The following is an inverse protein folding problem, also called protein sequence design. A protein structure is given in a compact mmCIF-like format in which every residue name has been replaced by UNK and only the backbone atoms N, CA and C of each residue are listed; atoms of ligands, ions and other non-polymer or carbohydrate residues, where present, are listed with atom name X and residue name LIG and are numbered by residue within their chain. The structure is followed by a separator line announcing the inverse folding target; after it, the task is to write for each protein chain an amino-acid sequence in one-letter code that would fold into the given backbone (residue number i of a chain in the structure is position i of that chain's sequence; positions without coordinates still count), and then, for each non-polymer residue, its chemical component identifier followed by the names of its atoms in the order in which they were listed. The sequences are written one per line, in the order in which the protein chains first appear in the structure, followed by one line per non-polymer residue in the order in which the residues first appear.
data_IF_055342778135
#
_entry.id   IF_055342778135
#
_cell.length_a   1.000
_cell.length_b   1.000
_cell.length_c   1.000
_cell.angle_alpha   90.00
_cell.angle_beta   90.00
_cell.angle_gamma   90.00
#
_symmetry.space_group_name_H-M   'P 1'
#
loop_
_entity.id
_entity.type
_entity.pdbx_description
1 polymer ?
#
# COMPACT_ATOMS: atom_id res chain seq x y z
N UNK A 1 -11.35 23.83 10.08
CA UNK A 1 -11.74 22.29 11.07
C UNK A 1 -11.00 21.06 11.71
N UNK A 2 -10.17 21.07 12.21
CA UNK A 2 -9.58 19.50 12.91
C UNK A 2 -10.78 18.45 12.29
N UNK A 3 -10.45 18.20 11.12
CA UNK A 3 -11.53 16.35 10.75
C UNK A 3 -10.97 15.55 11.29
N UNK A 4 -11.58 15.04 12.16
CA UNK A 4 -11.12 13.47 12.30
C UNK A 4 -10.66 12.63 11.16
N UNK A 5 -10.10 11.50 11.56
CA UNK A 5 -9.47 10.30 10.21
C UNK A 5 -10.56 10.09 10.35
N UNK A 6 -11.19 9.44 8.91
CA UNK A 6 -12.22 9.15 8.46
C UNK A 6 -11.71 7.51 8.48
N UNK A 7 -11.73 6.23 9.41
CA UNK A 7 -10.66 4.88 9.03
C UNK A 7 -11.85 3.92 9.21
N UNK A 8 -12.49 3.06 8.38
CA UNK A 8 -12.93 2.01 8.35
C UNK A 8 -13.12 1.29 9.31
N UNK A 9 -14.43 1.32 10.20
CA UNK A 9 -14.24 0.41 11.74
C UNK A 9 -13.88 -1.20 11.25
N UNK A 10 -14.18 -1.57 10.58
CA UNK A 10 -13.59 -3.06 10.10
C UNK A 10 -12.01 -3.14 10.08
N UNK A 11 -11.12 -2.39 9.40
CA UNK A 11 -9.92 -2.89 9.51
C UNK A 11 -9.06 -2.88 10.53
N UNK A 12 -7.94 -3.65 10.22
CA UNK A 12 -7.16 -3.76 11.68
C UNK A 12 -6.17 -2.58 11.22
N UNK A 13 -6.40 -1.88 12.94
CA UNK A 13 -5.73 -0.56 13.35
C UNK A 13 -4.23 -1.12 14.16
N UNK A 14 -3.18 -1.28 14.82
CA UNK A 14 -2.31 -1.34 15.34
C UNK A 14 -2.51 -0.01 16.44
N UNK A 15 -2.69 -0.42 18.14
CA UNK A 15 -2.57 0.15 18.92
C UNK A 15 -1.40 1.10 19.32
N UNK A 16 -0.37 1.24 18.19
CA UNK A 16 0.62 2.19 18.38
C UNK A 16 0.79 2.67 17.18
N UNK A 17 0.00 2.30 15.86
CA UNK A 17 -0.02 3.56 14.63
C UNK A 17 -0.48 4.86 15.23
N UNK A 18 -0.37 6.28 14.88
CA UNK A 18 -0.54 7.22 15.10
C UNK A 18 -1.08 8.10 13.88
N UNK A 19 -2.10 8.37 13.69
CA UNK A 19 -3.27 9.27 12.70
C UNK A 19 -3.51 10.13 13.15
N UNK A 20 -3.23 11.10 12.02
CA UNK A 20 -3.43 12.29 12.57
C UNK A 20 -4.30 13.32 11.36
N UNK A 21 -4.84 14.59 11.01
CA UNK A 21 -5.66 15.26 10.48
C UNK A 21 -6.92 14.51 9.47
N UNK A 22 -6.51 15.30 8.27
CA UNK A 22 -7.55 15.11 6.90
C UNK A 22 -7.14 13.54 6.83
N UNK A 23 -7.30 12.59 7.21
CA UNK A 23 -6.86 11.22 6.83
C UNK A 23 -8.72 10.38 6.35
N UNK A 24 -8.33 9.54 5.10
CA UNK A 24 -9.23 8.48 4.84
C UNK A 24 -8.86 7.22 4.41
N UNK A 25 -9.18 6.02 5.24
CA UNK A 25 -8.37 4.55 4.45
C UNK A 25 -9.92 3.54 4.34
N UNK A 26 -9.68 3.27 3.24
CA UNK A 26 -11.10 2.64 2.91
C UNK A 26 -10.69 1.08 3.64
N UNK A 27 -11.89 0.60 2.89
CA UNK A 27 -12.02 -0.61 3.49
C UNK A 27 -11.58 -2.06 3.47
N UNK A 28 -11.37 -2.92 4.37
CA UNK A 28 -9.95 -4.13 4.70
C UNK A 28 -8.61 -3.83 4.15
N UNK A 29 -8.43 -2.91 4.67
CA UNK A 29 -7.08 -2.00 4.44
C UNK A 29 -6.55 -2.54 5.64
N UNK A 30 -5.27 -2.17 6.13
CA UNK A 30 -4.62 -2.52 7.56
C UNK A 30 -3.60 -1.60 8.01
N UNK A 31 -3.22 -1.04 9.08
CA UNK A 31 -2.33 -0.04 9.58
C UNK A 31 -1.66 -0.58 10.27
N UNK A 32 -0.35 -1.17 10.27
CA UNK A 32 0.56 -2.49 11.05
C UNK A 32 0.96 -0.56 12.07
N UNK A 33 2.52 -1.97 13.20
CA UNK A 33 3.00 -1.53 14.42
C UNK A 33 3.65 -0.03 13.52
N UNK A 34 3.32 1.31 14.45
CA UNK A 34 4.53 2.05 14.19
C UNK A 34 4.24 2.75 13.06
N UNK A 35 3.04 2.66 12.80
CA UNK A 35 2.55 3.51 11.22
C UNK A 35 2.87 4.72 11.53
N UNK A 36 3.42 6.04 10.70
CA UNK A 36 2.66 7.86 11.35
C UNK A 36 2.07 8.01 9.89
N UNK A 37 0.84 8.71 10.07
CA UNK A 37 -0.17 9.42 8.92
C UNK A 37 -0.41 10.64 9.61
N UNK A 38 -0.01 11.86 8.72
CA UNK A 38 0.12 13.24 9.13
C UNK A 38 -0.50 14.05 8.04
N UNK A 39 -1.55 14.46 7.86
CA UNK A 39 -2.88 15.41 6.89
C UNK A 39 -2.72 16.60 7.51
N UNK A 40 -2.12 17.70 7.40
CA UNK A 40 -1.82 19.17 8.03
C UNK A 40 -2.44 20.19 6.95
N UNK A 41 -1.91 20.13 5.69
CA UNK A 41 -1.97 21.28 4.48
C UNK A 41 -2.97 20.96 3.54
N UNK A 42 -2.97 19.36 3.74
CA UNK A 42 -3.69 18.24 2.45
C UNK A 42 -4.45 17.54 3.07
N UNK A 43 -4.64 16.30 1.84
CA UNK A 43 -5.55 15.14 2.66
C UNK A 43 -4.64 13.58 2.19
N UNK A 44 -4.74 12.72 2.98
CA UNK A 44 -4.64 11.45 2.69
C UNK A 44 -5.21 10.88 2.78
N UNK A 45 -5.37 9.80 1.30
CA UNK A 45 -6.68 8.67 0.92
C UNK A 45 -5.95 7.87 0.61
N UNK A 46 -6.29 6.73 0.83
CA UNK A 46 -6.08 5.14 1.10
C UNK A 46 -6.81 4.27 0.58
N UNK A 47 -6.83 3.56 -0.87
CA UNK A 47 -7.92 2.94 -1.00
C UNK A 47 -8.10 1.50 -0.22
N UNK A 48 -8.94 0.20 -0.45
CA UNK A 48 -9.49 -0.37 -0.39
C UNK A 48 -8.70 -1.52 -0.21
N UNK A 49 -8.18 -2.97 0.58
CA UNK A 49 -7.32 -4.13 1.01
C UNK A 49 -5.94 -3.37 0.88
N UNK A 50 -5.37 -2.11 1.08
CA UNK A 50 -4.12 -1.51 0.93
C UNK A 50 -3.60 -1.67 2.55
N UNK A 51 -1.98 -2.50 2.11
CA UNK A 51 -1.45 -2.71 3.53
C UNK A 51 -0.57 -1.49 3.68
N UNK A 52 -0.56 -0.54 5.02
CA UNK A 52 0.39 -0.06 5.30
C UNK A 52 1.20 -0.71 6.70
N UNK A 53 2.73 -1.08 6.38
CA UNK A 53 3.39 -1.99 7.13
C UNK A 53 4.13 -1.36 8.27
N UNK A 54 4.77 -1.98 8.80
CA UNK A 54 5.22 -1.02 10.20
C UNK A 54 6.44 -0.54 9.88
N UNK A 55 6.24 0.71 10.81
CA UNK A 55 6.93 1.97 10.46
C UNK A 55 7.17 2.85 9.26
N UNK A 56 5.73 2.70 8.45
CA UNK A 56 5.63 3.25 7.09
C UNK A 56 5.26 5.01 8.23
N UNK A 57 5.64 5.36 7.29
CA UNK A 57 5.67 6.97 7.17
C UNK A 57 4.65 7.81 6.08
N UNK A 58 3.69 8.33 6.21
CA UNK A 58 2.56 8.87 5.44
C UNK A 58 2.50 10.24 5.71
N UNK A 59 2.77 11.05 4.79
CA UNK A 59 2.52 12.91 5.03
C UNK A 59 2.37 13.59 3.79
N UNK A 60 2.71 14.30 3.78
CA UNK A 60 1.25 15.65 2.34
C UNK A 60 2.41 16.14 2.20
N UNK A 61 2.56 16.80 1.30
CA UNK A 61 3.09 18.54 0.47
C UNK A 61 2.61 19.59 0.94
N UNK A 62 2.57 20.52 1.44
CA UNK A 62 2.18 22.10 1.19
C UNK A 62 1.33 21.89 0.21
N UNK A 63 1.66 21.51 -1.51
CA UNK A 63 0.56 21.89 -2.31
C UNK A 63 0.11 20.34 -2.83
N UNK A 64 0.33 19.36 -2.46
CA UNK A 64 0.03 17.94 -3.14
C UNK A 64 -0.34 17.27 -1.77
N UNK A 65 -0.89 16.46 -2.12
CA UNK A 65 -1.94 15.12 -1.33
C UNK A 65 -1.34 14.22 -1.34
N UNK A 66 -1.49 12.90 -0.17
CA UNK A 66 -0.85 11.80 -0.66
C UNK A 66 -2.00 11.06 -1.07
N UNK A 67 -2.32 10.37 -2.17
CA UNK A 67 -3.00 9.35 -2.71
C UNK A 67 -2.48 7.97 -3.12
N UNK A 68 -3.15 6.97 -2.09
CA UNK A 68 -2.78 5.54 -2.55
C UNK A 68 -4.06 5.07 -2.94
N UNK A 69 -3.98 4.12 -4.18
CA UNK A 69 -4.99 3.11 -4.41
C UNK A 69 -5.33 2.14 -3.97
N UNK A 70 -6.12 0.72 -4.52
CA UNK A 70 -6.72 0.17 -4.00
C UNK A 70 -5.57 -1.26 -4.10
N UNK A 71 -5.27 -2.06 -3.56
CA UNK A 71 -4.27 -3.04 -3.25
C UNK A 71 -2.96 -3.26 -3.36
N UNK A 72 -2.90 -1.77 -2.21
CA UNK A 72 -1.20 -1.16 -2.68
C UNK A 72 -0.63 -2.09 -1.17
N UNK A 73 0.57 -2.45 -1.64
CA UNK A 73 1.33 -2.63 -0.56
C UNK A 73 2.51 -1.52 0.01
N UNK A 74 2.83 -0.93 0.50
CA UNK A 74 3.16 0.04 1.29
C UNK A 74 4.65 -0.44 2.68
N UNK A 75 5.41 -1.24 2.18
CA UNK A 75 6.30 -2.25 2.86
C UNK A 75 7.46 -1.16 3.92
N UNK A 76 7.78 -1.72 5.13
CA UNK A 76 8.18 -1.62 5.87
C UNK A 76 9.46 -0.46 5.76
N UNK A 77 9.32 0.35 6.77
CA UNK A 77 9.96 1.73 6.66
C UNK A 77 9.89 2.52 5.73
N UNK A 78 8.71 2.31 4.53
CA UNK A 78 8.87 3.47 3.40
C UNK A 78 8.18 4.40 3.67
N UNK A 79 8.60 6.03 3.20
CA UNK A 79 8.22 7.03 3.34
C UNK A 79 7.64 7.34 2.12
N UNK A 80 6.13 7.82 2.18
CA UNK A 80 4.95 8.34 1.22
C UNK A 80 4.80 9.74 1.68
N UNK A 81 5.14 10.57 0.79
CA UNK A 81 4.94 12.21 0.66
C UNK A 81 4.91 12.98 -0.03
N UNK A 82 3.52 13.32 -0.18
CA UNK A 82 2.79 14.42 -1.15
C UNK A 82 2.58 13.74 -2.28
N UNK A 83 2.27 12.58 -3.04
CA UNK A 83 2.51 11.99 -3.99
C UNK A 83 1.24 11.13 -4.04
N UNK A 84 0.89 10.44 -5.40
CA UNK A 84 0.19 9.59 -6.34
C UNK A 84 0.69 7.66 -6.34
N UNK A 85 0.09 6.98 -5.51
CA UNK A 85 0.34 5.85 -6.03
C UNK A 85 -1.24 5.45 -6.58
N UNK A 86 -1.28 4.77 -7.94
CA UNK A 86 -1.93 3.96 -8.22
C UNK A 86 -2.13 2.42 -7.84
N UNK A 87 -3.27 1.61 -8.06
CA UNK A 87 -3.89 0.77 -7.53
C UNK A 87 -2.79 -0.70 -8.34
N UNK A 88 -3.04 -1.70 -7.39
CA UNK A 88 -2.14 -2.53 -7.61
C UNK A 88 -0.60 -2.13 -7.49
N UNK A 89 -0.49 -1.58 -6.64
CA UNK A 89 1.24 -1.02 -6.56
C UNK A 89 2.14 -1.95 -5.70
N UNK A 90 2.84 -2.25 -5.67
CA UNK A 90 4.00 -2.45 -4.08
C UNK A 90 5.19 -1.62 -4.22
N UNK A 91 5.41 -0.82 -3.11
CA UNK A 91 6.92 0.07 -2.65
C UNK A 91 7.43 -0.96 -1.80
N UNK A 92 8.47 -1.05 -2.50
CA UNK A 92 9.30 -2.03 -1.56
C UNK A 92 10.36 -1.46 0.06
N UNK A 93 10.60 -2.06 0.92
CA UNK A 93 11.33 -1.88 2.11
C UNK A 93 11.53 -0.61 1.90
N UNK A 94 12.07 0.57 3.05
CA UNK A 94 12.61 1.37 2.81
C UNK A 94 12.70 2.22 1.31
N UNK A 95 12.13 2.47 0.79
CA UNK A 95 11.88 3.24 -0.33
C UNK A 95 11.09 4.63 -0.25
N UNK A 96 11.20 5.39 -0.97
CA UNK A 96 10.94 6.93 -0.65
C UNK A 96 10.38 7.38 -1.86
N UNK A 97 8.94 8.12 -1.47
CA UNK A 97 8.47 8.53 -2.96
C UNK A 97 8.31 10.10 -2.81
N UNK A 98 8.24 11.04 -3.13
CA UNK A 98 8.66 12.12 -2.92
C UNK A 98 7.24 12.80 -3.83
N UNK A 99 7.28 14.74 -3.30
CA UNK A 99 6.38 15.71 -3.88
C UNK A 99 5.91 15.12 -5.44
N UNK A 100 4.33 15.42 -5.74
CA UNK A 100 4.04 15.29 -7.08
C UNK A 100 4.71 14.09 -7.53
N UNK A 101 5.22 13.16 -7.50
CA UNK A 101 5.57 11.93 -7.98
C UNK A 101 4.27 11.36 -8.14
N UNK A 102 4.05 10.51 -9.30
CA UNK A 102 3.60 9.51 -9.80
C UNK A 102 3.49 8.10 -10.00
N UNK A 103 3.31 7.20 -9.60
CA UNK A 103 3.45 5.75 -9.81
C UNK A 103 2.06 5.18 -10.40
N UNK A 104 2.39 4.76 -11.70
CA UNK A 104 1.08 4.33 -12.40
C UNK A 104 0.76 2.43 -11.86
N UNK A 105 -0.34 2.04 -12.50
CA UNK A 105 -0.99 0.95 -11.50
C UNK A 105 -0.33 -0.43 -11.89
N UNK A 106 -0.12 -1.40 -10.92
CA UNK A 106 0.37 -2.33 -10.89
C UNK A 106 2.18 -2.59 -11.01
N UNK A 107 2.46 -1.39 -10.54
CA UNK A 107 4.21 -0.72 -10.64
C UNK A 107 4.95 -1.82 -9.52
N UNK A 108 6.61 -2.15 -9.36
CA UNK A 108 6.89 -2.18 -8.53
C UNK A 108 7.84 -1.36 -8.14
N UNK A 109 8.20 -0.32 -6.73
CA UNK A 109 9.36 0.26 -6.31
C UNK A 109 9.69 -0.64 -6.25
N UNK A 110 11.34 -1.08 -6.24
CA UNK A 110 12.24 -1.48 -5.54
C UNK A 110 12.66 -0.99 -4.09
N UNK A 111 12.82 -1.99 -3.05
CA UNK A 111 13.23 -1.51 -1.57
C UNK A 111 14.46 -0.44 -1.62
N UNK A 112 15.02 0.65 -0.87
CA UNK A 112 15.43 1.15 -0.99
C UNK A 112 15.38 2.58 -2.12
N UNK A 113 14.86 2.33 -2.62
CA UNK A 113 14.82 3.30 -3.89
C UNK A 113 14.27 4.59 -3.42
N UNK A 114 14.89 5.81 -4.20
CA UNK A 114 14.52 7.23 -3.62
C UNK A 114 13.34 7.97 -5.12
N UNK A 115 12.29 7.75 -5.45
CA UNK A 115 11.48 8.86 -5.97
C UNK A 115 11.33 10.06 -6.01
N UNK A 116 12.09 10.70 -6.58
CA UNK A 116 12.49 12.38 -6.60
C UNK A 116 10.71 13.14 -6.38
N UNK A 117 10.64 14.16 -6.27
CA UNK A 117 9.94 15.24 -6.67
C UNK A 117 9.27 15.27 -8.25
N UNK A 118 7.95 15.27 -8.60
CA UNK A 118 7.41 15.47 -10.06
C UNK A 118 7.77 14.06 -10.81
N UNK A 119 8.23 12.85 -10.50
CA UNK A 119 8.87 12.00 -11.12
C UNK A 119 7.55 10.88 -11.45
N UNK A 120 7.45 10.54 -12.82
CA UNK A 120 5.83 10.07 -13.66
C UNK A 120 7.03 8.50 -13.85
N UNK A 121 6.01 7.42 -13.43
CA UNK A 121 6.22 6.68 -14.09
C UNK A 121 4.95 5.65 -14.66
N UNK A 122 5.01 5.09 -15.54
CA UNK A 122 4.01 4.49 -16.29
C UNK A 122 3.38 3.17 -15.71
N UNK A 123 2.38 2.75 -15.96
CA UNK A 123 1.89 1.35 -15.62
C UNK A 123 2.64 0.59 -15.60
N UNK A 124 3.10 -0.47 -14.56
CA UNK A 124 3.87 -1.78 -14.65
C UNK A 124 4.98 -1.42 -14.74
N UNK A 125 5.27 -0.36 -14.05
CA UNK A 125 6.99 0.28 -14.23
C UNK A 125 7.56 -1.20 -12.76
N UNK A 126 8.58 -1.10 -13.28
CA UNK A 126 9.83 -1.67 -12.29
C UNK A 126 11.31 -0.47 -11.75
N UNK A 127 11.13 -0.29 -10.75
CA UNK A 127 11.46 1.01 -10.60
C UNK A 127 12.95 1.01 -9.59
N UNK A 128 13.81 1.70 -9.51
CA UNK A 128 14.63 0.92 -8.74
C UNK A 128 16.00 1.94 -9.00
N UNK A 129 16.65 2.25 -7.29
CA UNK A 129 17.83 3.34 -7.44
C UNK A 129 17.70 4.39 -6.90
N UNK A 130 18.70 5.25 -6.89
CA UNK A 130 19.13 6.75 -5.94
C UNK A 130 19.90 7.55 -6.89
N UNK A 131 19.04 8.17 -7.64
CA UNK A 131 17.65 8.54 -7.85
C UNK A 131 17.08 7.36 -8.65
N UNK A 132 15.85 7.30 -8.13
CA UNK A 132 15.39 6.14 -8.60
C UNK A 132 14.76 6.35 -10.49
N UNK A 133 15.05 5.25 -11.19
CA UNK A 133 14.82 5.15 -12.83
C UNK A 133 13.83 3.87 -13.18
N UNK A 134 13.25 3.93 -13.80
CA UNK A 134 12.20 2.95 -14.66
C UNK A 134 13.40 2.02 -15.45
N UNK A 135 13.77 0.71 -14.66
CA UNK A 135 14.83 -0.13 -14.83
C UNK A 135 14.34 -1.58 -16.15
N UNK A 136 12.75 -1.42 -15.96
CA UNK A 136 12.24 -2.45 -16.20
C UNK A 136 10.39 -2.05 -16.85
N UNK A 137 9.44 -2.88 -17.31
CA UNK A 137 8.22 -2.80 -17.03
C UNK A 137 7.97 -4.51 -17.22
N UNK A 138 6.72 -4.84 -16.39
CA UNK A 138 6.11 -5.99 -16.05
C UNK A 138 4.68 -5.71 -15.54
N UNK A 139 3.76 -6.70 -15.94
CA UNK A 139 2.53 -6.79 -15.12
C UNK A 139 2.96 -7.49 -14.10
N UNK A 140 2.58 -6.35 -12.88
CA UNK A 140 2.93 -7.45 -11.95
C UNK A 140 1.67 -7.20 -10.92
N UNK A 141 0.27 -6.73 -11.06
CA UNK A 141 -0.69 -6.22 -10.51
C UNK A 141 -1.61 -7.45 -9.86
N UNK A 142 -1.32 -8.31 -10.58
CA UNK A 142 -1.61 -9.92 -10.05
C UNK A 142 -1.15 -10.25 -8.76
N UNK A 143 0.54 -10.14 -8.90
CA UNK A 143 1.30 -10.70 -8.25
C UNK A 143 0.80 -9.82 -6.76
N UNK A 144 1.40 -8.28 -6.92
CA UNK A 144 0.90 -7.38 -5.93
C UNK A 144 -0.43 -7.73 -4.98
N UNK A 145 -1.26 -7.39 -5.75
CA UNK A 145 -3.05 -7.88 -4.95
C UNK A 145 -2.60 -9.17 -4.86
N UNK A 146 -2.36 -10.31 -4.87
CA UNK A 146 -1.67 -11.59 -4.28
C UNK A 146 -1.68 -11.12 -3.23
N UNK A 147 -0.04 -10.03 -2.63
CA UNK A 147 0.36 -9.57 -1.58
C UNK A 147 -0.55 -9.09 -0.22
N UNK A 148 -1.44 -8.07 -1.22
CA UNK A 148 -2.44 -7.46 -0.60
C UNK A 148 -3.73 -8.43 0.41
N UNK A 149 -3.91 -9.22 -0.15
CA UNK A 149 -5.06 -10.42 0.23
C UNK A 149 -4.21 -11.29 1.16
N UNK A 150 -3.01 -11.31 1.38
CA UNK A 150 -1.97 -12.37 2.14
C UNK A 150 -2.02 -11.30 3.24
N UNK A 151 -1.94 -9.95 2.97
CA UNK A 151 -1.96 -8.82 4.39
C UNK A 151 -3.21 -8.85 4.96
N UNK A 152 -4.39 -8.49 3.52
CA UNK A 152 -6.03 -8.48 4.42
C UNK A 152 -5.89 -9.94 5.59
N UNK A 153 -5.81 -11.11 5.05
CA UNK A 153 -6.33 -12.29 6.17
C UNK A 153 -4.94 -12.08 7.37
N UNK A 154 -3.95 -11.81 7.26
CA UNK A 154 -2.87 -11.79 8.10
C UNK A 154 -3.68 -10.77 9.16
N UNK A 155 -3.73 -9.80 8.54
CA UNK A 155 -4.67 -8.55 9.23
C UNK A 155 -5.66 -8.92 10.10
N UNK A 156 -6.97 -10.06 9.60
CA UNK A 156 -7.78 -10.20 10.53
C UNK A 156 -7.49 -11.60 11.17
N UNK A 157 -6.40 -11.98 11.00
CA UNK A 157 -6.22 -12.89 12.04
C UNK A 157 -5.27 -12.25 12.97
N UNK A 158 -4.70 -11.40 13.43
CA UNK A 158 -4.09 -10.33 14.30
C UNK A 158 -5.12 -9.49 15.20
N UNK A 159 -6.11 -9.17 14.21
CA UNK A 159 -7.56 -8.54 15.28
C UNK A 159 -8.10 -10.07 15.84
N UNK A 160 -7.72 -10.98 16.37
CA UNK A 160 -8.23 -11.88 16.51
C UNK A 160 -7.44 -12.64 17.78
N UNK A 161 -5.67 -12.07 18.05
CA UNK A 161 -4.59 -12.19 18.73
C UNK A 161 -3.87 -13.30 17.82
N UNK A 162 -4.12 -13.75 17.16
CA UNK A 162 -3.52 -14.75 16.35
C UNK A 162 -1.99 -14.63 15.38
N UNK A 163 -1.51 -14.74 15.93
CA UNK A 163 -0.13 -13.42 15.34
C UNK A 163 0.68 -14.73 14.57
N UNK A 164 0.20 -16.75 13.70
CA UNK A 164 0.33 -17.19 13.10
C UNK A 164 -0.10 -17.57 11.89
N UNK A 165 -0.69 -16.87 11.23
CA UNK A 165 -1.61 -16.89 10.41
C UNK A 165 -1.10 -17.32 9.19
N UNK A 166 0.42 -17.43 9.01
CA UNK A 166 0.80 -17.60 7.50
C UNK A 166 1.38 -19.16 7.31
N UNK A 167 1.48 -20.04 8.55
CA UNK A 167 1.42 -21.41 8.84
C UNK A 167 0.39 -22.44 8.71
N UNK A 168 0.55 -23.66 8.38
CA UNK A 168 -0.42 -24.53 8.98
C UNK A 168 -1.53 -25.05 7.95
N UNK A 169 -1.88 -25.90 7.93
CA UNK A 169 -2.62 -26.40 6.96
C UNK A 169 -3.93 -25.85 6.46
N UNK A 170 -4.48 -25.07 7.05
CA UNK A 170 -5.59 -24.20 7.23
C UNK A 170 -4.68 -22.98 6.01
N UNK A 171 -3.84 -22.46 6.52
CA UNK A 171 -3.10 -21.23 5.08
C UNK A 171 -2.63 -21.95 3.94
N UNK A 172 -2.14 -23.21 4.11
CA UNK A 172 -2.09 -23.96 2.88
C UNK A 172 -2.95 -24.08 1.75
N UNK A 173 -4.17 -24.77 1.69
CA UNK A 173 -5.81 -24.59 1.66
C UNK A 173 -6.24 -22.84 1.15
N UNK A 174 -5.82 -22.11 2.16
CA UNK A 174 -6.64 -20.79 1.70
C UNK A 174 -5.56 -20.21 0.64
N UNK A 175 -4.18 -20.93 0.20
CA UNK A 175 -3.54 -19.95 -0.58
C UNK A 175 -3.70 -21.24 -2.32
N UNK A 176 -4.63 -22.02 -2.22
CA UNK A 176 -5.22 -22.79 -3.50
C UNK A 176 -6.42 -21.78 -3.44
N UNK A 177 -7.39 -21.56 -2.76
CA UNK A 177 -8.71 -20.68 -2.59
C UNK A 177 -8.23 -19.39 -3.51
N UNK A 178 -6.90 -18.68 -2.57
CA UNK A 178 -6.80 -17.47 -3.10
C UNK A 178 -6.20 -17.34 -4.75
N UNK A 179 -5.81 -18.37 -5.28
CA UNK A 179 -5.05 -18.79 -6.23
C UNK A 179 -6.11 -18.85 -7.75
N UNK A 180 -7.17 -19.29 -7.22
CA UNK A 180 -8.54 -19.68 -7.93
C UNK A 180 -9.20 -18.08 -7.95
N UNK A 181 -9.64 -17.46 -6.68
CA UNK A 181 -9.34 -16.03 -6.87
C UNK A 181 -9.03 -15.13 -7.65
N UNK A 182 -7.81 -15.21 -7.81
CA UNK A 182 -7.04 -13.96 -8.58
C UNK A 182 -7.20 -15.01 -10.33
N UNK A 183 -7.26 -15.72 -10.81
CA UNK A 183 -7.94 -16.44 -11.69
C UNK A 183 -9.28 -15.96 -12.24
N UNK A 184 -9.99 -15.49 -11.37
CA UNK A 184 -11.46 -15.12 -11.23
C UNK A 184 -11.83 -13.51 -11.18
N UNK A 185 -10.90 -13.37 -10.71
CA UNK A 185 -10.53 -11.20 -10.48
C UNK A 185 -11.07 -10.62 -11.84
N UNK A 186 -12.38 -10.23 -11.41
CA UNK A 186 -12.86 -9.35 -12.62
C UNK A 186 -11.95 -7.99 -12.77
N UNK A 187 -11.32 -7.43 -11.96
CA UNK A 187 -10.70 -6.17 -12.14
C UNK A 187 -9.25 -6.60 -12.84
N UNK A 188 -8.92 -8.09 -12.95
CA UNK A 188 -7.91 -8.60 -13.44
C UNK A 188 -8.45 -9.34 -14.67
N UNK A 189 -9.23 -9.34 -15.17
CA UNK A 189 -9.26 -9.59 -16.25
C UNK A 189 -9.41 -9.04 -17.24
N UNK A 190 -8.34 -9.53 -18.47
CA UNK A 190 -7.93 -8.70 -19.33
C UNK A 190 -6.60 -8.25 -19.21
N UNK A 191 -6.19 -8.16 -18.01
CA UNK A 191 -4.40 -7.98 -17.80
C UNK A 191 -3.55 -8.68 -18.32
N UNK A 192 -2.76 -9.06 -19.31
CA UNK A 192 -2.06 -10.09 -19.95
C UNK A 192 -0.63 -9.58 -19.72
#
# INVERSE_FOLDING_TARGET
MNEAPDIDPDIFVAASAQIFGNVRVGPESSIWPNVVIRAESQHVRVGRYTNLQDFVMIHVGYEHATEIGDFCSITHHSTIHGCKIEDDCLVGINAVVMDGAMIGEGSIVAGGAMIREDAIFGPGSIIAGIPAKQIGERDSARANRRNAWLYHRNAQAYKRGEHRAWTGPEYERWLVDLAEKLETDADLVGIR
#
